data_IF_526372811452
#
_entry.id   IF_526372811452
#
_cell.length_a   1.000
_cell.length_b   1.000
_cell.length_c   1.000
_cell.angle_alpha   90.00
_cell.angle_beta   90.00
_cell.angle_gamma   90.00
#
_symmetry.space_group_name_H-M   'P 1'
#
loop_
_entity.id
_entity.type
_entity.pdbx_description
1 polymer ?
#
# COMPACT_ATOMS: atom_id res chain seq x y z
N UNK A 1 -16.52 0.33 -18.25
CA UNK A 1 -15.38 -0.80 -18.29
C UNK A 1 -16.05 -1.34 -16.31
N UNK A 2 -15.79 -2.98 -16.33
CA UNK A 2 -15.90 -3.61 -15.17
C UNK A 2 -13.90 -3.64 -15.04
N UNK A 3 -13.38 -3.55 -13.61
CA UNK A 3 -12.34 -3.13 -12.99
C UNK A 3 -12.07 -3.74 -12.17
N UNK A 4 -11.50 -4.82 -12.09
CA UNK A 4 -10.94 -6.19 -10.64
C UNK A 4 -9.79 -4.69 -9.46
N UNK A 5 -9.74 -4.89 -8.76
CA UNK A 5 -9.36 -3.92 -7.86
C UNK A 5 -8.66 -5.65 -7.48
N UNK A 6 -7.09 -5.88 -7.15
CA UNK A 6 -6.22 -6.89 -6.79
C UNK A 6 -5.11 -6.71 -5.68
N UNK A 7 -5.08 -7.46 -4.96
CA UNK A 7 -4.26 -7.21 -3.86
C UNK A 7 -3.12 -8.20 -3.86
N UNK A 8 -1.77 -8.08 -3.52
CA UNK A 8 -0.59 -9.56 -3.00
C UNK A 8 -1.23 -10.29 -1.79
N UNK A 9 -1.13 -10.16 -1.11
CA UNK A 9 -2.20 -10.78 0.43
C UNK A 9 -3.89 -10.81 0.66
N UNK A 10 -4.02 -11.93 0.96
CA UNK A 10 -5.61 -11.98 1.51
C UNK A 10 -5.61 -10.87 2.74
N UNK A 11 -4.98 -10.80 3.75
CA UNK A 11 -5.15 -9.62 5.23
C UNK A 11 -5.28 -8.51 4.20
N UNK A 12 -4.94 -8.01 3.14
CA UNK A 12 -5.11 -6.88 2.91
C UNK A 12 -6.63 -6.55 2.61
N UNK A 13 -7.68 -7.28 2.47
CA UNK A 13 -8.68 -7.21 1.83
C UNK A 13 -9.74 -7.15 3.04
N UNK A 14 -10.22 -5.49 2.88
CA UNK A 14 -11.07 -5.32 4.38
C UNK A 14 -12.64 -5.64 3.99
N UNK A 15 -13.32 -6.09 4.26
CA UNK A 15 -14.65 -6.11 4.40
C UNK A 15 -15.59 -4.98 4.04
N UNK A 16 -16.41 -5.11 2.92
CA UNK A 16 -17.34 -4.16 2.26
C UNK A 16 -18.42 -3.29 3.41
N UNK A 17 -18.53 -2.42 3.33
CA UNK A 17 -19.86 -1.67 4.14
C UNK A 17 -20.97 -2.00 3.30
N UNK A 18 -21.04 -2.20 1.97
CA UNK A 18 -21.97 -2.41 1.83
C UNK A 18 -22.33 -3.59 0.79
N UNK A 19 -23.65 -4.34 -0.19
CA UNK A 19 -23.33 -5.75 -1.04
C UNK A 19 -22.99 -5.50 -2.72
N UNK A 20 -23.00 -4.33 -2.70
CA UNK A 20 -22.74 -3.95 -4.53
C UNK A 20 -21.07 -4.11 -4.54
N UNK A 21 -20.73 -3.45 -3.65
CA UNK A 21 -18.84 -3.21 -3.97
C UNK A 21 -18.53 -4.80 -4.32
N UNK A 22 -17.72 -5.13 -4.63
CA UNK A 22 -16.79 -6.09 -5.41
C UNK A 22 -16.01 -6.59 -4.25
N UNK A 23 -15.65 -7.82 -3.70
CA UNK A 23 -14.55 -7.73 -3.14
C UNK A 23 -13.35 -8.26 -3.99
N UNK A 24 -11.88 -7.64 -3.44
CA UNK A 24 -10.43 -7.92 -3.57
C UNK A 24 -10.79 -9.60 -4.54
N UNK A 25 -9.65 -8.98 -5.62
CA UNK A 25 -9.18 -9.99 -5.99
C UNK A 25 -7.87 -10.30 -5.17
N UNK A 26 -6.89 -11.56 -4.26
CA UNK A 26 -5.92 -11.96 -4.39
C UNK A 26 -4.94 -13.11 -5.01
N UNK A 27 -4.19 -12.23 -5.63
CA UNK A 27 -3.09 -12.48 -6.32
C UNK A 27 -2.50 -13.45 -5.63
N UNK A 28 -2.30 -14.40 -4.89
CA UNK A 28 -1.22 -15.17 -3.80
C UNK A 28 -0.87 -15.98 -4.95
N UNK A 29 -0.44 -16.57 -6.17
CA UNK A 29 0.05 -16.50 -6.97
C UNK A 29 1.52 -15.58 -7.21
N UNK A 30 1.48 -14.50 -7.09
CA UNK A 30 2.90 -13.44 -7.30
C UNK A 30 3.10 -13.58 -6.00
N UNK A 31 3.11 -14.51 -5.01
CA UNK A 31 3.99 -14.31 -3.29
C UNK A 31 5.22 -15.16 -3.82
N UNK A 32 4.87 -16.46 -4.53
CA UNK A 32 6.08 -17.56 -4.83
C UNK A 32 6.13 -17.99 -3.27
N UNK A 33 7.30 -19.08 -3.50
CA UNK A 33 7.42 -19.86 -1.62
C UNK A 33 8.50 -19.38 -0.91
N UNK A 34 8.90 -18.30 -1.46
CA UNK A 34 10.28 -17.54 -0.58
C UNK A 34 9.97 -16.78 0.12
N UNK A 35 9.08 -16.21 0.74
CA UNK A 35 8.35 -14.98 1.59
C UNK A 35 7.94 -14.99 3.04
N UNK A 36 8.08 -16.40 3.75
CA UNK A 36 7.86 -16.36 4.89
C UNK A 36 8.78 -16.30 6.03
N UNK A 37 8.29 -15.37 7.22
CA UNK A 37 8.74 -15.09 8.20
C UNK A 37 9.63 -16.26 9.15
N UNK A 38 10.91 -16.63 9.32
CA UNK A 38 12.02 -17.29 9.60
C UNK A 38 11.16 -18.34 11.09
N UNK A 39 10.65 -19.22 11.02
CA UNK A 39 10.24 -19.85 12.14
C UNK A 39 11.76 -21.00 12.93
N UNK A 40 12.19 -19.96 13.87
CA UNK A 40 13.52 -20.10 14.90
C UNK A 40 13.11 -21.90 15.27
N UNK A 41 13.54 -22.89 14.60
CA UNK A 41 14.27 -24.17 15.39
C UNK A 41 13.88 -24.11 16.59
N UNK A 42 13.14 -24.57 17.05
CA UNK A 42 13.32 -25.40 18.84
C UNK A 42 13.47 -26.88 18.51
N UNK A 43 14.90 -26.82 19.33
CA UNK A 43 15.62 -28.11 19.39
C UNK A 43 15.39 -29.21 19.76
N UNK A 44 15.09 -30.45 18.79
CA UNK A 44 14.82 -31.71 19.41
C UNK A 44 14.75 -31.97 20.46
N UNK A 45 14.45 -32.72 21.42
CA UNK A 45 14.80 -33.28 22.64
C UNK A 45 14.23 -35.22 22.33
N UNK A 46 15.02 -36.32 22.70
CA UNK A 46 14.62 -37.52 22.68
C UNK A 46 13.61 -38.00 23.67
N UNK A 47 13.00 -38.96 23.50
CA UNK A 47 12.26 -39.69 24.46
C UNK A 47 11.58 -40.96 23.91
N UNK A 48 11.94 -41.70 23.30
CA UNK A 48 11.50 -43.11 23.90
C UNK A 48 10.77 -43.92 24.24
N UNK A 49 10.50 -45.10 23.54
CA UNK A 49 9.94 -46.26 23.68
C UNK A 49 8.65 -46.72 24.63
N UNK A 50 7.59 -47.97 24.14
CA UNK A 50 6.93 -48.85 24.79
C UNK A 50 5.90 -48.83 23.80
N UNK A 51 5.50 -49.88 22.98
CA UNK A 51 5.00 -51.52 23.51
C UNK A 51 4.09 -51.34 24.48
N UNK A 52 2.82 -52.30 23.77
CA UNK A 52 2.32 -53.52 22.92
C UNK A 52 0.95 -54.05 22.86
N UNK A 53 0.25 -55.11 22.12
CA UNK A 53 -0.85 -55.55 22.33
C UNK A 53 -2.23 -54.96 21.65
N UNK A 54 -2.93 -55.57 20.85
CA UNK A 54 -3.03 -57.06 20.45
C UNK A 54 -4.85 -57.14 19.95
N UNK A 55 -4.89 -57.64 18.57
CA UNK A 55 -5.14 -58.52 18.15
C UNK A 55 -6.93 -58.60 17.72
N UNK A 56 -6.95 -59.03 16.24
CA UNK A 56 -7.91 -59.87 15.95
C UNK A 56 -9.43 -59.32 15.79
N UNK A 57 -9.69 -59.37 14.32
CA UNK A 57 -11.53 -59.70 13.76
C UNK A 57 -11.79 -58.99 12.53
N UNK A 58 -12.11 -60.09 11.88
CA UNK A 58 -12.69 -60.60 10.75
C UNK A 58 -14.03 -59.62 10.45
N UNK A 59 -14.40 -59.01 9.22
CA UNK A 59 -15.75 -59.10 8.87
C UNK A 59 -16.04 -57.63 7.67
N UNK A 60 -16.58 -57.99 7.02
CA UNK A 60 -17.03 -57.39 5.68
C UNK A 60 -18.30 -57.84 5.24
N UNK A 61 -19.03 -57.31 4.33
CA UNK A 61 -19.47 -55.90 3.77
C UNK A 61 -20.55 -55.33 3.87
N UNK A 62 -20.35 -54.05 3.35
CA UNK A 62 -21.69 -53.07 3.39
C UNK A 62 -21.88 -51.89 3.10
N UNK A 63 -22.04 -51.32 2.09
CA UNK A 63 -22.72 -50.28 1.41
C UNK A 63 -22.00 -48.85 1.79
N UNK A 64 -21.04 -48.14 0.66
CA UNK A 64 -21.59 -46.85 -0.21
C UNK A 64 -21.34 -45.33 0.74
N UNK A 65 -20.39 -45.01 0.87
CA UNK A 65 -20.44 -43.37 0.80
C UNK A 65 -19.50 -42.70 0.54
N UNK A 66 -19.42 -42.17 -0.71
CA UNK A 66 -18.16 -41.31 -1.60
C UNK A 66 -18.18 -40.44 -0.72
N UNK A 67 -16.88 -40.17 0.86
CA UNK A 67 -16.28 -38.77 1.25
C UNK A 67 -14.61 -39.23 0.69
N UNK A 68 -14.11 -38.46 -0.13
CA UNK A 68 -13.22 -38.30 -0.57
C UNK A 68 -12.39 -37.25 0.55
N UNK A 69 -11.98 -37.88 1.04
CA UNK A 69 -10.63 -37.74 2.44
C UNK A 69 -9.18 -37.52 1.49
N UNK A 70 -8.94 -36.88 1.08
CA UNK A 70 -7.67 -36.67 0.48
C UNK A 70 -6.52 -36.09 1.56
N UNK A 71 -6.61 -36.78 2.61
CA UNK A 71 -5.10 -36.69 3.63
C UNK A 71 -4.12 -36.61 2.51
N UNK A 72 -3.73 -35.50 1.94
CA UNK A 72 -1.91 -35.31 2.04
C UNK A 72 -1.40 -34.58 2.84
N UNK A 73 -0.15 -34.90 3.70
CA UNK A 73 0.57 -34.60 4.09
C UNK A 73 0.92 -33.04 3.81
N UNK A 74 0.06 -31.52 4.43
CA UNK A 74 0.35 -30.57 3.63
C UNK A 74 1.77 -29.64 3.69
N UNK A 75 2.75 -29.90 3.43
CA UNK A 75 4.42 -29.42 2.75
C UNK A 75 3.84 -27.86 2.38
N UNK A 76 4.14 -26.90 2.59
CA UNK A 76 3.55 -25.33 2.26
C UNK A 76 3.92 -25.44 0.86
N UNK A 77 2.71 -25.37 0.63
CA UNK A 77 2.59 -25.03 -1.17
C UNK A 77 3.07 -23.51 -1.66
N UNK A 78 4.34 -23.81 -2.35
CA UNK A 78 4.87 -22.16 -3.30
C UNK A 78 3.55 -22.20 -4.11
N UNK A 79 3.01 -21.29 -3.95
CA UNK A 79 2.33 -20.86 -5.27
C UNK A 79 3.42 -20.82 -6.74
N UNK A 80 3.02 -21.80 -7.70
CA UNK A 80 3.48 -21.73 -8.96
C UNK A 80 3.31 -20.32 -10.32
N UNK A 81 4.03 -20.04 -10.81
CA UNK A 81 3.53 -19.22 -11.58
C UNK A 81 2.73 -19.93 -12.68
N UNK A 82 1.77 -20.65 -12.96
CA UNK A 82 1.02 -21.02 -14.06
C UNK A 82 0.27 -20.54 -13.67
N UNK A 83 -0.23 -21.59 -11.97
CA UNK A 83 -1.66 -20.23 -10.60
C UNK A 83 -1.48 -19.54 -10.94
N UNK A 84 -0.69 -18.67 -11.05
CA UNK A 84 -0.39 -16.88 -11.10
C UNK A 84 -1.00 -16.69 -12.21
N UNK A 85 -0.84 -16.99 -13.91
CA UNK A 85 -1.27 -16.45 -14.77
C UNK A 85 -2.87 -17.20 -15.07
N UNK A 86 -2.99 -18.19 -14.76
CA UNK A 86 -4.16 -18.89 -14.79
C UNK A 86 -5.38 -17.62 -14.18
N UNK A 87 -4.95 -17.61 -12.47
CA UNK A 87 -5.83 -16.05 -11.98
C UNK A 87 -5.50 -15.07 -12.51
N UNK A 88 -4.47 -14.52 -13.18
CA UNK A 88 -4.92 -13.19 -13.79
C UNK A 88 -5.31 -13.27 -15.00
N UNK A 89 -5.29 -14.31 -15.88
CA UNK A 89 -6.04 -14.62 -17.25
C UNK A 89 -7.96 -14.36 -16.83
N UNK A 90 -7.94 -15.13 -15.82
CA UNK A 90 -9.57 -15.48 -15.31
C UNK A 90 -9.91 -14.18 -14.84
N UNK A 91 -9.31 -13.29 -14.09
CA UNK A 91 -9.56 -11.77 -13.86
C UNK A 91 -9.84 -10.95 -14.96
N UNK A 92 -8.73 -10.99 -16.16
CA UNK A 92 -9.31 -10.48 -17.65
C UNK A 92 -10.25 -10.58 -18.36
N UNK A 93 -10.45 -11.73 -18.10
CA UNK A 93 -11.60 -12.36 -18.83
C UNK A 93 -12.78 -12.14 -18.30
N UNK A 94 -13.26 -12.19 -16.76
CA UNK A 94 -14.69 -11.49 -16.15
C UNK A 94 -14.41 -10.12 -16.05
N UNK A 95 -13.07 -9.14 -16.09
CA UNK A 95 -13.32 -7.98 -15.66
C UNK A 95 -13.43 -7.04 -16.26
N UNK A 96 -12.25 -7.80 -17.52
CA UNK A 96 -11.68 -6.76 -19.01
C UNK A 96 -10.67 -6.22 -18.19
N UNK A 97 -10.19 -5.22 -17.26
CA UNK A 97 -9.09 -4.59 -16.62
C UNK A 97 -8.93 -4.82 -15.51
N UNK A 98 -7.70 -4.75 -14.53
CA UNK A 98 -7.01 -5.75 -13.27
C UNK A 98 -6.16 -4.88 -12.62
N UNK A 99 -6.27 -3.91 -11.94
CA UNK A 99 -5.38 -2.99 -10.86
C UNK A 99 -4.70 -3.88 -9.94
N UNK A 100 -3.73 -4.08 -9.99
CA UNK A 100 -3.19 -4.71 -8.96
C UNK A 100 -1.76 -3.77 -7.54
N UNK A 101 -2.30 -3.53 -6.60
CA UNK A 101 -1.90 -2.82 -5.59
C UNK A 101 -0.72 -3.53 -4.83
N UNK A 102 0.29 -3.34 -5.48
CA UNK A 102 1.68 -3.75 -4.65
C UNK A 102 2.37 -2.52 -3.59
N UNK A 103 1.91 -2.93 -2.39
CA UNK A 103 3.32 -2.32 -1.16
C UNK A 103 4.73 -2.05 -1.75
N UNK A 104 4.75 -0.95 -1.30
CA UNK A 104 6.62 -0.96 -1.83
C UNK A 104 7.36 -1.22 -1.22
N UNK A 105 6.94 -2.25 -0.17
CA UNK A 105 7.74 -3.31 0.35
C UNK A 105 7.80 -4.94 0.11
N UNK A 106 7.00 -4.95 -0.84
CA UNK A 106 7.22 -6.02 -1.77
C UNK A 106 8.15 -6.61 -2.28
N UNK A 107 8.55 -7.75 -1.90
CA UNK A 107 9.84 -8.55 -2.75
C UNK A 107 10.30 -7.94 -3.93
N UNK A 108 11.14 -8.15 -4.51
CA UNK A 108 11.45 -7.75 -6.14
C UNK A 108 11.12 -8.91 -6.67
N UNK A 109 11.08 -10.21 -6.27
CA UNK A 109 10.82 -11.31 -6.68
C UNK A 109 9.47 -11.51 -7.38
N UNK A 110 8.38 -10.74 -6.40
CA UNK A 110 6.86 -10.76 -6.75
C UNK A 110 6.38 -9.60 -7.84
N UNK A 111 7.21 -8.35 -7.56
CA UNK A 111 7.20 -7.30 -8.84
C UNK A 111 7.44 -7.83 -10.03
N UNK A 112 8.70 -8.35 -10.20
CA UNK A 112 9.06 -9.46 -11.42
C UNK A 112 8.03 -10.07 -11.89
N UNK A 113 7.68 -11.29 -10.82
CA UNK A 113 6.61 -12.58 -11.67
C UNK A 113 5.31 -11.35 -11.72
N UNK A 114 5.02 -10.50 -11.38
CA UNK A 114 3.65 -9.57 -11.93
C UNK A 114 3.79 -8.81 -13.68
N UNK A 115 5.38 -8.71 -13.60
CA UNK A 115 5.50 -7.96 -14.62
C UNK A 115 5.87 -9.16 -15.74
N UNK A 116 6.45 -10.21 -14.96
CA UNK A 116 6.00 -11.70 -16.27
C UNK A 116 4.85 -12.18 -16.19
N UNK A 117 3.90 -12.01 -15.43
CA UNK A 117 2.83 -12.32 -15.72
C UNK A 117 1.70 -11.77 -17.22
N UNK A 118 2.21 -10.19 -16.47
CA UNK A 118 1.77 -9.15 -17.79
C UNK A 118 2.51 -9.51 -19.01
N UNK A 119 3.61 -9.97 -19.30
CA UNK A 119 4.58 -9.84 -20.48
C UNK A 119 3.84 -11.22 -21.32
N UNK A 120 3.27 -12.30 -20.36
CA UNK A 120 3.03 -14.13 -20.65
C UNK A 120 1.71 -13.60 -21.10
N UNK A 121 0.59 -13.01 -20.88
CA UNK A 121 -0.30 -12.81 -21.51
C UNK A 121 -0.71 -11.15 -22.37
N UNK A 122 0.58 -11.19 -22.78
CA UNK A 122 1.05 -9.74 -23.86
C UNK A 122 -0.75 -8.52 -23.30
N UNK A 123 -0.21 -8.59 -21.99
CA UNK A 123 -1.62 -8.20 -22.06
C UNK A 123 -1.59 -6.09 -21.58
N UNK A 124 -1.75 -5.55 -21.93
CA UNK A 124 -2.00 -3.93 -21.45
C UNK A 124 -3.11 -3.90 -20.49
N UNK A 125 -3.93 -4.83 -20.35
CA UNK A 125 -4.73 -4.45 -19.04
C UNK A 125 -4.39 -5.20 -17.71
N UNK A 126 -3.31 -5.31 -17.32
CA UNK A 126 -2.84 -5.43 -16.05
C UNK A 126 -2.17 -3.92 -15.80
N UNK A 127 -2.57 -3.06 -14.74
CA UNK A 127 -1.97 -1.85 -14.29
C UNK A 127 -0.93 -2.59 -12.63
N UNK A 128 0.10 -2.20 -12.80
CA UNK A 128 0.79 -2.29 -11.36
C UNK A 128 0.88 -1.42 -10.84
N UNK A 129 0.50 -1.20 -9.97
CA UNK A 129 0.19 0.65 -8.99
C UNK A 129 1.09 -0.04 -7.73
N UNK A 130 2.31 0.83 -7.11
CA UNK A 130 2.79 0.69 -5.87
C UNK A 130 2.62 1.18 -5.71
N UNK A 131 2.06 1.17 -4.16
CA UNK A 131 1.76 2.26 -3.01
C UNK A 131 3.14 2.38 -1.94
N UNK A 132 3.13 3.52 -1.36
CA UNK A 132 4.43 4.33 -0.53
C UNK A 132 3.19 3.94 1.04
N UNK A 133 1.91 3.29 1.20
CA UNK A 133 0.68 3.83 2.51
C UNK A 133 1.49 2.15 3.16
N UNK A 134 1.16 2.52 4.61
CA UNK A 134 1.51 1.34 5.32
C UNK A 134 0.38 0.15 5.38
N UNK A 135 0.60 -0.82 5.63
CA UNK A 135 -0.50 -2.06 5.35
C UNK A 135 -1.69 -1.74 5.56
N UNK A 136 -2.09 -1.13 6.30
CA UNK A 136 -3.94 -0.67 6.95
C UNK A 136 -3.90 0.32 5.70
N UNK A 137 -3.07 1.22 5.51
CA UNK A 137 -3.19 2.16 4.97
C UNK A 137 -3.87 1.60 3.53
N UNK A 138 -2.97 1.13 2.79
CA UNK A 138 -3.19 -0.09 1.64
C UNK A 138 -4.90 -0.52 1.14
N UNK A 139 -4.98 -1.46 2.60
CA UNK A 139 -6.13 -1.97 2.93
C UNK A 139 -7.43 -1.24 2.40
N UNK A 140 -7.09 0.07 3.23
CA UNK A 140 -8.05 1.25 2.76
C UNK A 140 -8.15 1.80 1.13
N UNK A 141 -6.82 1.86 0.65
CA UNK A 141 -7.26 2.13 -0.94
C UNK A 141 -7.70 1.14 -1.66
N UNK A 142 -7.49 0.32 -0.93
CA UNK A 142 -8.08 -1.09 -1.89
C UNK A 142 -9.52 -0.77 -1.87
N UNK A 143 -10.05 -0.80 -0.68
CA UNK A 143 -11.60 -0.68 -0.13
C UNK A 143 -11.87 0.66 -1.00
N UNK A 144 -11.50 1.64 -0.74
CA UNK A 144 -11.85 2.74 -2.05
C UNK A 144 -11.81 2.84 -3.38
N UNK A 145 -10.96 1.81 -3.99
CA UNK A 145 -11.00 1.87 -5.44
C UNK A 145 -12.28 0.57 -5.75
N UNK A 146 -12.50 -0.08 -5.14
CA UNK A 146 -13.51 -1.18 -5.03
C UNK A 146 -14.68 -0.19 -5.01
N UNK A 147 -14.88 0.48 -3.85
CA UNK A 147 -15.91 1.30 -4.36
C UNK A 147 -15.86 2.21 -5.26
N UNK A 148 -14.74 2.60 -6.10
CA UNK A 148 -15.00 3.51 -6.97
C UNK A 148 -14.73 2.47 -8.55
N UNK A 149 -14.87 1.56 -8.48
CA UNK A 149 -14.96 0.76 -9.29
C UNK A 149 -16.20 0.30 -9.91
N UNK A 150 -17.33 0.63 -8.80
CA UNK A 150 -18.71 0.46 -9.32
C UNK A 150 -19.34 1.54 -9.90
N UNK A 151 -18.64 3.22 -9.90
CA UNK A 151 -18.70 3.67 -10.61
C UNK A 151 -18.46 4.17 -12.22
N UNK A 152 -18.63 5.25 -13.07
CA UNK A 152 -18.88 5.32 -14.22
C UNK A 152 -16.81 6.17 -14.68
N UNK A 153 -16.36 5.35 -13.69
CA UNK A 153 -14.56 5.22 -14.19
C UNK A 153 -14.25 4.53 -15.70
N UNK A 154 -13.03 5.07 -16.31
CA UNK A 154 -12.16 4.80 -16.53
C UNK A 154 -11.25 3.50 -16.51
N UNK A 155 -11.06 2.29 -16.79
CA UNK A 155 -9.50 2.03 -15.89
C UNK A 155 -8.61 2.31 -15.18
N UNK A 156 -8.38 3.66 -16.47
CA UNK A 156 -6.97 4.34 -16.45
C UNK A 156 -6.80 5.47 -15.46
N UNK A 157 -8.17 6.06 -15.04
CA UNK A 157 -8.66 7.09 -14.15
C UNK A 157 -8.54 6.17 -13.01
N UNK A 158 -9.47 5.10 -12.74
CA UNK A 158 -9.41 4.31 -11.03
C UNK A 158 -8.17 4.16 -10.84
N UNK A 159 -7.05 3.37 -12.07
CA UNK A 159 -5.68 2.69 -11.48
C UNK A 159 -5.20 4.43 -11.52
N UNK A 160 -5.27 5.08 -11.97
CA UNK A 160 -4.13 6.45 -11.13
C UNK A 160 -5.06 7.69 -10.52
N UNK A 161 -6.25 7.33 -10.25
CA UNK A 161 -6.87 7.37 -8.11
C UNK A 161 -6.36 7.30 -7.66
N UNK A 162 -5.58 5.71 -7.38
CA UNK A 162 -4.63 5.38 -6.44
C UNK A 162 -3.65 6.13 -6.04
N UNK A 163 -2.85 6.87 -6.59
CA UNK A 163 -1.83 7.64 -6.08
C UNK A 163 -2.65 9.39 -5.49
N UNK A 164 -3.97 9.63 -5.75
CA UNK A 164 -4.51 10.44 -5.64
C UNK A 164 -5.09 10.16 -4.13
N UNK A 165 -5.79 9.63 -3.55
CA UNK A 165 -6.64 9.02 -3.22
C UNK A 165 -5.44 8.68 -1.94
N UNK A 166 -4.48 8.14 -2.09
CA UNK A 166 -3.14 7.99 -0.82
C UNK A 166 -2.79 8.95 -0.17
N UNK A 167 -2.71 10.37 -0.80
CA UNK A 167 -3.09 11.88 -0.04
C UNK A 167 -4.05 12.23 0.60
N UNK A 168 -5.34 11.11 0.46
CA UNK A 168 -6.67 11.20 1.61
C UNK A 168 -6.75 10.21 2.39
N UNK A 169 -6.15 9.70 2.62
CA UNK A 169 -5.64 8.36 3.42
C UNK A 169 -4.44 8.95 4.57
N UNK A 170 -4.93 8.98 5.80
CA UNK A 170 -3.68 9.66 6.74
C UNK A 170 -3.60 7.67 7.77
N UNK A 171 -2.42 7.55 7.36
CA UNK A 171 -1.80 6.38 7.63
C UNK A 171 -0.95 6.31 8.78
N UNK A 172 -0.87 5.46 9.76
CA UNK A 172 0.08 5.87 10.83
C UNK A 172 0.03 4.74 12.20
N UNK A 173 1.04 5.13 12.94
CA UNK A 173 1.24 3.70 13.87
C UNK A 173 1.45 4.72 15.03
N UNK A 174 0.86 4.04 16.43
CA UNK A 174 1.60 3.90 17.94
C UNK A 174 2.20 3.38 18.07
N UNK A 175 3.67 3.59 18.18
CA UNK A 175 4.83 2.35 18.31
C UNK A 175 5.03 3.01 19.70
N UNK A 176 5.48 1.48 20.10
CA UNK A 176 6.44 1.25 21.45
C UNK A 176 8.03 1.60 21.46
N UNK A 177 8.14 1.75 20.08
CA UNK A 177 9.75 1.75 19.59
C UNK A 177 9.63 2.77 18.06
N UNK A 178 10.73 4.03 18.23
CA UNK A 178 11.29 3.89 16.61
C UNK A 178 12.23 3.10 15.70
N UNK A 179 12.95 2.14 16.32
CA UNK A 179 14.43 2.07 16.46
C UNK A 179 14.07 1.37 15.32
N UNK A 180 15.12 1.84 14.05
CA UNK A 180 15.11 1.50 12.99
C UNK A 180 13.91 1.59 12.14
N UNK A 181 13.32 2.89 12.15
CA UNK A 181 12.14 2.99 11.26
C UNK A 181 12.39 3.91 10.18
N UNK A 182 13.13 3.14 9.28
CA UNK A 182 14.09 4.08 8.34
C UNK A 182 13.01 4.79 6.85
N UNK A 183 11.64 3.82 7.38
CA UNK A 183 10.80 4.52 5.95
C UNK A 183 10.41 6.03 6.15
N UNK A 184 10.23 6.56 7.48
CA UNK A 184 9.41 7.70 7.96
C UNK A 184 10.88 8.95 8.29
N UNK A 185 10.70 9.78 8.05
CA UNK A 185 12.13 10.84 7.56
C UNK A 185 11.58 11.07 9.32
N UNK A 186 12.43 10.68 10.27
CA UNK A 186 12.46 11.06 11.65
C UNK A 186 13.45 12.20 12.08
N UNK A 187 13.62 13.42 12.56
CA UNK A 187 14.29 14.19 12.94
C UNK A 187 15.58 13.30 13.79
N UNK A 188 16.68 13.46 14.08
CA UNK A 188 17.98 12.99 14.77
C UNK A 188 17.31 12.91 16.05
N UNK A 189 16.65 14.00 16.86
CA UNK A 189 16.63 14.06 18.00
C UNK A 189 15.62 13.52 18.48
N UNK A 190 14.71 13.00 17.51
CA UNK A 190 13.49 11.60 18.38
C UNK A 190 14.13 10.07 18.27
N UNK A 191 15.31 9.77 17.98
CA UNK A 191 15.95 8.87 18.31
C UNK A 191 16.84 8.23 19.03
N UNK A 192 17.25 9.32 19.72
CA UNK A 192 17.86 10.01 20.90
C UNK A 192 17.09 9.95 22.17
N UNK A 193 15.41 10.22 21.90
CA UNK A 193 14.31 10.25 22.80
C UNK A 193 13.32 8.71 22.83
N UNK A 194 14.34 7.99 22.50
CA UNK A 194 13.18 6.75 22.14
C UNK A 194 14.12 5.28 23.52
N UNK A 195 15.08 6.31 23.72
CA UNK A 195 15.77 5.18 24.96
C UNK A 195 15.02 5.01 26.28
N UNK A 196 13.73 6.31 26.63
CA UNK A 196 13.15 6.05 27.62
C UNK A 196 12.39 4.82 28.05
N UNK A 197 12.41 4.40 29.17
CA UNK A 197 11.29 2.75 29.18
C UNK A 197 10.14 3.75 29.73
N UNK A 198 9.34 3.00 28.45
CA UNK A 198 7.61 3.49 28.82
C UNK A 198 7.04 4.43 28.10
N UNK A 199 8.35 5.29 26.92
CA UNK A 199 7.27 5.85 25.83
C UNK A 199 6.94 5.67 24.96
N UNK A 200 5.67 6.06 24.22
CA UNK A 200 5.13 5.20 23.20
C UNK A 200 5.46 6.57 21.97
N UNK A 201 5.09 6.21 20.60
CA UNK A 201 5.49 7.14 19.43
C UNK A 201 4.38 7.70 18.66
N UNK A 202 3.75 8.33 18.28
CA UNK A 202 2.73 8.43 17.33
C UNK A 202 3.22 8.87 16.32
N UNK A 203 3.36 7.79 15.28
CA UNK A 203 3.87 8.30 13.60
C UNK A 203 2.63 8.71 12.72
N UNK A 204 2.48 9.19 12.13
CA UNK A 204 2.17 9.79 10.71
C UNK A 204 2.98 8.82 9.37
N UNK A 205 2.71 8.47 8.74
CA UNK A 205 3.58 8.36 7.21
C UNK A 205 3.37 8.80 6.22
N UNK A 206 1.58 8.50 5.77
CA UNK A 206 1.13 9.59 4.77
C UNK A 206 -0.09 11.01 5.64
N UNK A 207 -0.42 11.47 4.73
CA UNK A 207 -0.02 12.14 3.72
C UNK A 207 1.08 13.06 3.79
N UNK A 208 1.51 13.45 5.06
CA UNK A 208 2.89 13.82 5.67
C UNK A 208 3.92 13.27 6.55
N UNK A 209 4.82 12.86 6.21
CA UNK A 209 6.08 12.41 7.44
C UNK A 209 5.61 12.94 8.71
N UNK A 210 5.02 12.56 10.36
CA UNK A 210 5.20 13.12 11.26
C UNK A 210 5.54 12.29 12.12
N UNK A 211 6.04 12.58 13.60
CA UNK A 211 6.93 11.79 14.16
C UNK A 211 6.38 12.63 15.84
N UNK A 212 5.47 11.99 16.68
CA UNK A 212 5.09 12.89 18.17
C UNK A 212 5.89 12.03 19.29
N UNK A 213 5.49 12.41 20.63
CA UNK A 213 5.60 11.46 21.81
C UNK A 213 4.41 11.91 22.04
N UNK A 214 3.98 10.31 22.07
CA UNK A 214 2.33 10.01 22.58
C UNK A 214 2.63 10.03 24.50
N UNK A 215 1.67 11.24 25.15
CA UNK A 215 2.10 11.54 25.98
C UNK A 215 0.92 10.50 27.09
N UNK A 216 2.08 9.97 28.02
CA UNK A 216 0.19 9.15 28.93
C UNK A 216 -0.40 9.70 29.68
N UNK A 217 -1.55 9.07 29.84
CA UNK A 217 -2.56 9.18 30.59
C UNK A 217 -2.46 10.32 30.89
N UNK A 218 -3.80 11.63 30.56
CA UNK A 218 -4.82 12.37 31.38
C UNK A 218 -5.33 12.16 32.62
N UNK A 219 -4.94 12.57 33.29
CA UNK A 219 -5.22 12.43 34.89
C UNK A 219 -4.14 13.27 35.81
N UNK A 220 -4.72 14.42 35.85
CA UNK A 220 -4.85 15.41 36.89
C UNK A 220 -4.36 16.79 36.46
N UNK A 221 -5.73 17.44 37.51
CA UNK A 221 -6.21 18.71 37.65
C UNK A 221 -5.76 19.49 36.68
N UNK A 222 -6.64 19.87 35.99
CA UNK A 222 -7.39 21.67 35.61
C UNK A 222 -6.74 22.64 36.90
N UNK A 223 -5.55 23.50 36.52
CA UNK A 223 -5.84 24.63 37.56
C UNK A 223 -3.93 24.83 37.67
N UNK A 224 -4.04 25.93 37.09
CA UNK A 224 -2.70 26.96 37.78
C UNK A 224 -1.36 27.34 36.87
N UNK A 225 -1.77 28.24 36.22
CA UNK A 225 -0.90 29.83 35.98
C UNK A 225 -0.03 29.65 34.76
N UNK A 226 0.32 30.53 33.94
CA UNK A 226 1.34 30.65 33.14
C UNK A 226 2.84 31.31 33.95
N UNK A 227 3.71 31.00 33.61
CA UNK A 227 5.26 31.45 33.25
C UNK A 227 6.12 30.20 33.45
N UNK A 228 6.72 30.37 32.27
CA UNK A 228 8.26 29.29 32.41
C UNK A 228 8.27 28.73 30.89
N UNK A 229 9.86 29.39 30.60
CA UNK A 229 10.49 28.82 29.34
C UNK A 229 10.74 27.51 29.46
N UNK A 230 10.82 26.93 28.36
CA UNK A 230 11.25 25.55 27.74
C UNK A 230 11.01 24.07 28.31
N UNK A 231 10.60 23.14 27.80
CA UNK A 231 10.56 21.86 27.85
C UNK A 231 8.89 21.17 26.94
N UNK A 232 8.89 20.78 25.89
CA UNK A 232 8.30 19.44 25.04
C UNK A 232 7.12 19.73 24.92
N UNK A 233 6.96 20.17 23.84
CA UNK A 233 5.22 20.12 23.76
C UNK A 233 4.71 18.86 23.25
N UNK A 234 3.52 18.31 24.42
CA UNK A 234 2.66 17.04 24.33
C UNK A 234 1.55 17.58 22.66
N UNK A 235 2.50 17.78 21.43
CA UNK A 235 2.02 18.12 20.58
C UNK A 235 1.24 16.48 19.90
N UNK A 236 -0.22 16.86 19.47
CA UNK A 236 -0.70 15.85 18.40
C UNK A 236 -0.63 15.56 17.35
N UNK A 237 -0.64 14.84 16.33
CA UNK A 237 -0.58 14.77 15.18
C UNK A 237 -1.28 15.31 14.48
N UNK A 238 -0.71 16.07 13.54
CA UNK A 238 -1.66 16.84 12.65
C UNK A 238 -3.38 16.17 11.66
N UNK A 239 -3.74 16.52 12.04
CA UNK A 239 -5.47 15.78 11.56
C UNK A 239 -5.84 16.25 10.46
N UNK A 240 -6.54 15.26 9.54
CA UNK A 240 -7.37 15.61 8.43
C UNK A 240 -8.12 16.98 8.43
N UNK A 241 -8.03 17.87 7.00
CA UNK A 241 -9.54 18.72 7.32
C UNK A 241 -10.69 18.50 6.75
N UNK A 242 -10.84 17.72 7.06
CA UNK A 242 -12.20 16.53 6.22
C UNK A 242 -12.66 15.66 7.14
N UNK A 243 -13.97 14.97 6.82
CA UNK A 243 -14.55 13.83 7.71
C UNK A 243 -13.98 12.55 7.03
N UNK A 244 -13.56 11.83 8.52
CA UNK A 244 -12.80 10.43 8.14
C UNK A 244 -13.47 9.37 9.33
N UNK A 245 -13.48 8.43 8.80
CA UNK A 245 -13.35 7.45 9.49
C UNK A 245 -12.44 6.93 10.03
N UNK A 246 -12.13 6.05 11.09
CA UNK A 246 -10.43 5.20 11.25
C UNK A 246 -11.18 4.12 11.41
N UNK A 247 -10.05 3.68 10.43
CA UNK A 247 -9.88 2.10 11.03
C UNK A 247 -8.42 1.82 11.96
N UNK A 248 -8.39 0.99 12.76
CA UNK A 248 -7.28 0.79 13.26
C UNK A 248 -7.00 -0.84 13.87
N UNK A 249 -5.67 -1.40 13.79
CA UNK A 249 -5.54 -2.31 13.94
C UNK A 249 -4.31 -2.74 15.41
N UNK A 250 -4.57 -3.68 16.25
CA UNK A 250 -4.15 -3.57 16.95
C UNK A 250 -2.81 -4.86 17.15
N UNK A 251 -1.74 -4.65 17.65
CA UNK A 251 -0.49 -5.53 17.59
C UNK A 251 -0.43 -5.74 18.97
N UNK A 252 0.99 -5.45 19.76
CA UNK A 252 1.33 -5.49 21.39
C UNK A 252 0.82 -4.55 22.05
N UNK A 253 -0.07 -3.27 22.00
CA UNK A 253 -0.33 -2.04 22.36
C UNK A 253 -1.46 -2.15 22.14
N UNK A 254 -2.18 -1.14 23.25
CA UNK A 254 -3.33 -1.17 23.27
C UNK A 254 -4.16 0.42 22.38
N UNK A 255 -4.97 0.35 22.50
CA UNK A 255 -5.65 0.96 21.32
C UNK A 255 -6.24 2.59 22.22
N UNK A 256 -6.36 2.71 23.14
CA UNK A 256 -6.75 3.48 23.88
C UNK A 256 -6.42 5.11 23.81
N UNK A 257 -5.04 5.12 23.46
CA UNK A 257 -4.30 6.64 22.66
C UNK A 257 -5.05 6.93 21.22
N UNK A 258 -5.19 5.64 20.71
CA UNK A 258 -5.82 5.92 19.32
C UNK A 258 -6.95 6.11 19.40
N UNK A 259 -7.53 5.62 20.11
CA UNK A 259 -9.41 5.47 20.36
C UNK A 259 -10.07 6.57 20.66
N UNK A 260 -9.41 6.51 22.21
CA UNK A 260 -9.88 7.82 22.91
C UNK A 260 -8.92 9.26 23.45
N UNK A 261 -8.24 9.23 22.47
CA UNK A 261 -6.84 10.64 22.46
C UNK A 261 -6.90 10.94 20.63
N UNK A 262 -6.81 10.17 20.15
CA UNK A 262 -6.67 10.77 18.35
C UNK A 262 -7.80 10.90 17.48
N UNK A 263 -8.64 9.84 17.50
CA UNK A 263 -9.51 9.96 17.04
C UNK A 263 -10.81 10.79 17.27
N UNK A 264 -11.06 11.27 18.63
CA UNK A 264 -11.68 12.72 19.16
C UNK A 264 -10.78 13.84 18.74
N UNK A 265 -9.46 14.22 18.77
CA UNK A 265 -8.90 15.41 18.40
C UNK A 265 -8.51 15.51 17.15
N UNK A 266 -9.15 14.42 16.15
CA UNK A 266 -9.26 14.49 14.78
C UNK A 266 -10.86 14.53 14.05
N UNK A 267 -11.84 14.56 15.13
CA UNK A 267 -13.07 14.75 14.87
C UNK A 267 -13.82 13.48 13.86
N UNK A 268 -13.09 12.27 13.75
CA UNK A 268 -13.57 11.46 13.38
C UNK A 268 -15.01 11.08 12.87
N UNK A 269 -15.74 10.51 12.65
CA UNK A 269 -17.00 10.02 12.35
C UNK A 269 -17.34 8.66 13.02
N UNK A 270 -16.03 7.85 12.86
CA UNK A 270 -16.07 6.52 13.92
C UNK A 270 -15.10 5.92 14.07
N UNK A 271 -14.92 5.02 14.47
CA UNK A 271 -13.99 3.70 14.84
C UNK A 271 -13.82 2.41 14.54
N UNK A 272 -13.53 1.58 14.03
CA UNK A 272 -13.34 0.40 13.78
C UNK A 272 -12.29 -0.08 13.92
N UNK A 273 -11.92 -1.40 14.85
CA UNK A 273 -11.16 -2.41 14.91
C UNK A 273 -11.30 -3.46 13.54
N UNK A 274 -9.74 -3.59 13.29
CA UNK A 274 -9.49 -4.78 12.22
C UNK A 274 -8.57 -5.64 12.25
N UNK A 275 -8.52 -6.81 11.73
CA UNK A 275 -7.34 -7.69 12.01
C UNK A 275 -5.91 -7.53 11.53
N UNK A 276 -5.21 -7.21 12.36
CA UNK A 276 -3.35 -6.53 12.08
C UNK A 276 -2.78 -6.85 10.67
N UNK A 277 -2.99 -6.41 9.82
CA UNK A 277 -2.26 -7.00 8.57
C UNK A 277 -1.12 -7.63 8.95
N UNK A 278 -0.73 -9.05 7.87
CA UNK A 278 0.83 -9.78 8.29
C UNK A 278 1.90 -8.74 8.54
N UNK A 279 2.24 -7.93 6.79
CA UNK A 279 3.41 -6.96 6.88
C UNK A 279 3.42 -6.10 7.74
N UNK A 280 2.63 -5.56 8.56
CA UNK A 280 2.17 -4.00 9.09
C UNK A 280 3.94 -4.24 10.32
N UNK A 281 4.12 -5.42 10.83
CA UNK A 281 5.13 -5.71 11.56
C UNK A 281 6.57 -5.15 11.36
N UNK A 282 6.58 -5.98 9.71
CA UNK A 282 7.93 -5.85 9.05
C UNK A 282 7.73 -4.19 8.84
N UNK A 283 6.64 -4.01 8.29
CA UNK A 283 6.55 -2.30 7.46
C UNK A 283 6.97 -1.50 8.72
N UNK A 284 6.32 -1.33 10.05
CA UNK A 284 6.91 -0.57 11.20
C UNK A 284 7.96 -0.72 11.90
N UNK A 285 8.76 -2.00 11.67
CA UNK A 285 9.99 -2.32 11.93
C UNK A 285 9.63 -2.72 13.63
N UNK A 286 8.76 -3.03 14.37
CA UNK A 286 8.12 -3.59 15.41
C UNK A 286 6.84 -4.10 15.31
N UNK A 287 7.01 -5.09 16.41
CA UNK A 287 5.23 -5.80 16.70
C UNK A 287 4.42 -4.91 18.02
N UNK A 288 5.25 -3.93 18.82
CA UNK A 288 4.67 -3.24 19.28
C UNK A 288 4.39 -2.03 18.97
N UNK A 289 3.02 -2.61 18.37
CA UNK A 289 2.53 -1.30 17.65
C UNK A 289 0.68 -1.48 17.64
N UNK A 290 -0.10 -0.29 17.43
CA UNK A 290 -1.48 -0.39 17.09
C UNK A 290 -1.68 0.52 16.11
N UNK A 291 -1.20 -0.17 14.49
CA UNK A 291 -1.76 0.55 13.02
C UNK A 291 -2.73 1.72 13.26
N UNK A 292 -2.87 2.72 12.19
CA UNK A 292 -4.46 3.46 12.02
C UNK A 292 -4.99 3.95 10.89
N UNK A 293 -5.44 3.78 10.10
CA UNK A 293 -5.95 4.92 8.95
C UNK A 293 -7.33 5.58 8.52
N UNK A 294 -7.19 7.00 9.02
CA UNK A 294 -7.91 7.39 8.74
C UNK A 294 -8.30 7.93 7.45
N UNK A 295 -9.82 8.04 6.54
CA UNK A 295 -10.21 8.25 5.57
C UNK A 295 -11.12 8.46 5.13
N UNK A 296 -11.53 9.24 4.06
CA UNK A 296 -12.93 9.52 3.61
C UNK A 296 -13.69 8.35 3.60
N UNK A 297 -14.65 8.09 4.52
CA UNK A 297 -16.07 7.29 4.35
C UNK A 297 -16.85 7.23 3.18
N UNK A 298 -17.06 8.49 2.82
CA UNK A 298 -18.54 8.38 1.77
C UNK A 298 -18.02 8.44 0.16
N UNK A 299 -18.25 7.64 -0.55
CA UNK A 299 -18.22 7.33 -1.77
C UNK A 299 -18.58 8.62 -2.91
N UNK A 300 -19.63 9.10 -2.30
CA UNK A 300 -19.94 10.59 -3.56
C UNK A 300 -18.86 11.26 -3.44
N UNK A 301 -18.05 11.60 -2.12
CA UNK A 301 -17.18 12.38 -2.09
C UNK A 301 -15.68 11.83 -2.78
N UNK A 302 -15.13 10.68 -2.48
CA UNK A 302 -14.60 10.08 -3.38
C UNK A 302 -15.30 10.31 -4.88
N UNK A 303 -15.78 9.62 -5.25
CA UNK A 303 -16.38 10.22 -6.72
C UNK A 303 -15.87 11.53 -6.79
N UNK A 304 -16.36 12.25 -6.14
CA UNK A 304 -16.47 13.95 -6.69
C UNK A 304 -14.74 14.21 -6.37
N UNK A 305 -13.99 14.04 -5.31
CA UNK A 305 -12.38 14.24 -5.52
C UNK A 305 -11.66 13.70 -6.53
N UNK A 306 -12.09 12.02 -7.86
CA UNK A 306 -11.86 11.78 -8.77
C UNK A 306 -12.09 12.64 -10.07
N UNK A 307 -13.49 12.82 -9.77
CA UNK A 307 -14.51 13.48 -10.93
C UNK A 307 -13.47 14.83 -11.39
N UNK A 308 -13.54 15.81 -9.76
CA UNK A 308 -12.92 17.28 -10.48
C UNK A 308 -11.36 17.35 -10.88
N UNK A 309 -10.61 16.37 -11.04
CA UNK A 309 -9.31 16.31 -11.78
C UNK A 309 -9.51 16.14 -13.36
N UNK A 310 -8.82 17.18 -13.86
CA UNK A 310 -8.46 16.92 -15.10
C UNK A 310 -7.60 15.67 -16.05
N UNK A 311 -9.01 15.28 -16.81
CA UNK A 311 -8.62 14.06 -17.16
C UNK A 311 -8.05 14.33 -18.67
N UNK A 312 -7.17 13.28 -18.68
CA UNK A 312 -6.09 12.98 -20.10
C UNK A 312 -6.11 11.98 -20.87
N UNK A 313 -6.15 11.83 -22.26
CA UNK A 313 -5.77 10.25 -23.29
C UNK A 313 -4.14 10.43 -22.75
N UNK A 314 -3.99 9.30 -22.25
CA UNK A 314 -2.21 8.52 -22.53
C UNK A 314 -1.98 8.37 -24.41
N UNK A 315 -0.68 9.21 -24.65
CA UNK A 315 -0.40 9.01 -25.77
C UNK A 315 0.42 7.74 -26.60
N UNK A 316 0.39 6.79 -25.54
CA UNK A 316 1.08 5.35 -25.53
C UNK A 316 -0.29 4.50 -25.69
N UNK A 317 -0.84 4.33 -24.80
CA UNK A 317 -2.11 3.07 -24.76
C UNK A 317 -3.47 3.60 -25.21
N UNK A 318 -3.77 4.87 -25.31
CA UNK A 318 -4.90 5.32 -25.44
C UNK A 318 -5.96 5.48 -24.50
N UNK A 319 -5.63 5.15 -22.82
CA UNK A 319 -6.46 4.92 -21.95
C UNK A 319 -6.60 6.72 -20.85
N UNK A 320 -7.73 6.97 -21.26
CA UNK A 320 -8.01 7.78 -20.47
C UNK A 320 -7.86 8.04 -18.52
N UNK A 321 -7.15 8.98 -18.30
CA UNK A 321 -6.22 8.76 -17.63
C UNK A 321 -6.30 10.56 -16.05
N UNK A 322 -5.79 10.37 -15.09
CA UNK A 322 -5.59 11.88 -14.58
C UNK A 322 -3.97 11.31 -13.38
N UNK A 323 -3.42 13.04 -13.60
CA UNK A 323 -2.26 12.77 -13.16
C UNK A 323 -1.46 13.10 -14.63
N UNK A 324 0.04 12.95 -13.90
CA UNK A 324 1.28 13.18 -15.04
C UNK A 324 1.80 11.98 -15.69
N UNK A 325 1.07 10.58 -15.26
CA UNK A 325 2.04 8.87 -15.85
C UNK A 325 0.87 7.93 -15.48
N UNK A 326 0.49 7.19 -16.61
CA UNK A 326 -0.15 6.67 -16.93
C UNK A 326 0.04 5.04 -16.23
N UNK A 327 -0.64 4.66 -15.06
CA UNK A 327 -0.95 3.69 -14.39
C UNK A 327 -0.87 1.82 -14.83
N UNK A 328 -0.94 2.18 -16.01
CA UNK A 328 -0.41 0.69 -17.00
C UNK A 328 0.45 0.78 -17.72
N UNK A 329 0.59 1.65 -18.73
CA UNK A 329 2.04 1.85 -19.60
C UNK A 329 2.94 2.61 -19.20
N UNK A 330 3.09 3.18 -17.95
CA UNK A 330 3.50 3.79 -17.27
C UNK A 330 4.56 5.07 -18.24
N UNK A 331 4.05 5.27 -19.52
CA UNK A 331 4.43 6.37 -20.52
C UNK A 331 3.52 7.82 -19.19
N UNK A 332 4.95 8.61 -19.24
CA UNK A 332 4.76 9.80 -18.52
C UNK A 332 3.13 11.17 -19.84
N UNK A 333 2.87 11.72 -19.65
CA UNK A 333 2.02 12.45 -20.01
C UNK A 333 2.74 13.72 -21.22
N UNK A 334 3.70 13.89 -20.11
CA UNK A 334 4.71 15.31 -21.06
C UNK A 334 5.12 14.60 -21.51
N UNK A 335 5.97 14.71 -22.40
CA UNK A 335 7.58 14.51 -22.78
C UNK A 335 8.87 15.16 -21.84
N UNK A 336 9.64 14.57 -21.24
CA UNK A 336 10.32 14.86 -20.18
C UNK A 336 10.80 16.89 -20.72
N UNK A 337 11.03 17.31 -20.38
CA UNK A 337 11.72 18.95 -20.43
C UNK A 337 12.78 18.26 -20.85
N UNK A 338 13.25 18.64 -22.26
CA UNK A 338 14.67 18.24 -23.11
C UNK A 338 15.60 19.35 -22.49
N UNK A 339 16.15 18.42 -21.65
CA UNK A 339 17.39 18.81 -21.10
C UNK A 339 18.71 19.75 -21.75
N UNK A 340 18.44 21.15 -22.09
CA UNK A 340 18.86 22.01 -22.50
C UNK A 340 20.35 21.62 -23.02
N UNK A 341 20.93 21.26 -23.86
CA UNK A 341 22.32 20.53 -23.80
C UNK A 341 22.98 21.32 -22.97
N UNK A 342 23.80 21.21 -22.05
CA UNK A 342 24.69 21.87 -20.51
C UNK A 342 25.46 23.13 -21.92
N UNK A 343 25.03 24.48 -21.49
CA UNK A 343 25.47 25.10 -22.62
C UNK A 343 26.65 25.29 -22.50
N UNK A 344 27.95 24.91 -23.37
CA UNK A 344 29.06 25.17 -23.55
C UNK A 344 28.86 26.59 -23.71
N UNK A 345 29.44 27.29 -22.77
CA UNK A 345 29.49 28.47 -22.48
C UNK A 345 30.65 28.70 -24.13
N UNK A 346 30.23 29.93 -24.83
CA UNK A 346 31.12 30.55 -25.53
C UNK A 346 31.92 30.65 -25.43
N UNK A 347 33.18 30.18 -25.97
CA UNK A 347 34.62 31.08 -25.38
C UNK A 347 34.39 32.25 -26.32
N UNK A 348 34.33 33.38 -24.94
CA UNK A 348 35.16 34.52 -25.72
C UNK A 348 36.24 34.95 -26.46
N UNK A 349 35.79 35.39 -27.50
CA UNK A 349 37.22 35.67 -28.63
C UNK A 349 36.81 37.08 -28.58
N UNK A 350 38.18 37.51 -27.85
CA UNK A 350 38.15 38.89 -28.35
C UNK A 350 39.13 39.11 -29.23
N UNK A 351 38.72 40.23 -30.69
CA UNK A 351 39.19 40.40 -31.83
C UNK A 351 39.46 40.19 -33.02
N UNK A 352 38.55 40.50 -33.98
CA UNK A 352 38.52 41.72 -34.56
C UNK A 352 39.58 40.42 -36.29
N UNK A 353 39.04 40.74 -37.25
CA UNK A 353 37.65 41.24 -37.97
C UNK A 353 38.15 41.19 -39.49
N UNK A 354 37.55 42.08 -40.14
CA UNK A 354 37.30 41.95 -41.98
C UNK A 354 36.62 41.06 -42.87
N UNK A 355 36.39 41.59 -43.81
CA UNK A 355 34.80 41.01 -44.49
C UNK A 355 35.29 40.11 -45.38
N UNK A 356 34.57 39.98 -46.32
CA UNK A 356 33.82 40.12 -47.39
C UNK A 356 32.25 39.21 -47.88
N UNK A 357 31.47 40.10 -48.38
CA UNK A 357 31.31 39.31 -49.95
C UNK A 357 30.15 37.89 -49.53
N UNK A 358 28.74 38.10 -49.62
CA UNK A 358 27.33 37.53 -49.71
C UNK A 358 27.10 36.37 -50.86
N UNK A 359 26.34 35.80 -50.75
CA UNK A 359 25.04 34.99 -51.32
C UNK A 359 24.02 34.86 -50.88
N UNK A 360 23.26 35.21 -51.21
CA UNK A 360 21.22 34.66 -51.36
C UNK A 360 20.93 33.46 -51.73
N UNK A 361 20.44 32.81 -50.94
CA UNK A 361 19.06 31.51 -51.68
C UNK A 361 18.56 30.83 -50.70
N UNK A 362 17.81 31.30 -50.38
CA UNK A 362 15.77 30.93 -50.56
C UNK A 362 15.57 30.04 -49.61
N UNK A 363 14.35 29.80 -49.34
CA UNK A 363 13.74 28.77 -48.56
C UNK A 363 12.65 27.54 -49.43
N UNK A 364 12.76 26.38 -48.73
CA UNK A 364 12.08 25.29 -49.59
C UNK A 364 10.86 25.15 -48.20
N UNK A 365 9.81 25.14 -48.76
CA UNK A 365 8.66 25.14 -48.47
C UNK A 365 8.19 23.94 -49.66
N UNK A 366 6.70 22.66 -49.00
CA UNK A 366 5.74 22.49 -49.92
C UNK A 366 6.56 21.11 -50.65
N UNK A 367 5.95 20.26 -50.89
CA UNK A 367 4.68 19.64 -50.84
C UNK A 367 4.42 17.99 -50.21
#
# INVERSE_FOLDING_TARGET
>A
MPTAIAVTSPDLVLPSPDRHTPTAAVLQGATGPGGGPGAKGTKGLMGATGAAGGGGGVGSPGARGVLSAAGGKGGARGFSLEQALTEAHTLIEHHGYVIVLCPASTPPAVLHRLHTIRSVLESDRIAIVRSELPPLGLSVLALQLRQLSICDFSPGVLACAARLLSHYIYAGALLGSVARLDRVPVTLQSHAKSWMPGSQFAVLATPRPELVKAGGKSGGKAGGKAGGKAGGDDTLLAGPGFSTKMLYATGQLTPDWVVDTLAPAWNVQGCADVPLPAESARWWATGKLVEFAAAIPDISVLYQLVSSVRREDCRWCGLELIGDRCAFCAAPLLPPPERAPAGRAPAADPGGGAAATGVRALPRGAT
#
